data_IF_552431378820
#
_entry.id   IF_552431378820
#
_cell.length_a   1.000
_cell.length_b   1.000
_cell.length_c   1.000
_cell.angle_alpha   90.00
_cell.angle_beta   90.00
_cell.angle_gamma   90.00
#
_symmetry.space_group_name_H-M   'P 1'
#
loop_
_entity.id
_entity.type
_entity.pdbx_description
1 polymer ?
#
# COMPACT_ATOMS: atom_id res chain seq x y z
N UNK A 1 -11.22 -12.01 11.67
CA UNK A 1 -10.84 -13.56 11.35
C UNK A 1 -11.04 -14.55 12.61
N UNK A 2 -11.51 -15.64 11.76
CA UNK A 2 -10.84 -17.42 12.48
C UNK A 2 -10.00 -17.27 12.74
N UNK A 3 -8.80 -17.34 13.74
CA UNK A 3 -7.49 -17.45 13.28
C UNK A 3 -7.01 -19.21 14.36
N UNK A 4 -6.83 -19.87 13.60
CA UNK A 4 -6.86 -21.45 13.72
C UNK A 4 -5.05 -21.34 14.17
N UNK A 5 -4.75 -22.26 15.30
CA UNK A 5 -3.23 -22.49 15.09
C UNK A 5 -2.67 -23.73 14.58
N UNK A 6 -2.17 -23.99 13.99
CA UNK A 6 -2.00 -25.18 13.07
C UNK A 6 -0.51 -26.03 13.57
N UNK A 7 -0.66 -27.24 14.08
CA UNK A 7 0.82 -27.53 14.89
C UNK A 7 0.69 -29.16 13.25
N UNK A 8 2.02 -29.01 13.31
CA UNK A 8 2.40 -30.02 12.59
C UNK A 8 3.81 -30.65 12.87
N UNK A 9 3.55 -32.00 13.68
CA UNK A 9 5.28 -32.93 14.01
C UNK A 9 4.92 -33.68 12.81
N UNK A 10 6.76 -34.08 12.18
CA UNK A 10 7.17 -34.62 11.61
C UNK A 10 8.44 -35.45 12.27
N UNK A 11 8.91 -36.91 11.77
CA UNK A 11 10.25 -37.49 12.09
C UNK A 11 10.93 -37.49 10.98
N UNK A 12 11.71 -36.81 10.76
CA UNK A 12 12.61 -37.23 9.52
C UNK A 12 13.85 -38.16 9.89
N UNK A 13 13.87 -39.32 8.97
CA UNK A 13 14.79 -40.11 9.15
C UNK A 13 16.38 -39.47 7.91
N UNK A 14 17.35 -39.27 8.30
CA UNK A 14 18.50 -38.91 7.35
C UNK A 14 18.81 -40.30 7.27
N UNK A 15 18.61 -40.30 5.70
CA UNK A 15 19.53 -41.02 5.03
C UNK A 15 20.82 -40.91 4.56
N UNK A 16 21.95 -41.58 5.01
CA UNK A 16 23.16 -41.14 4.94
C UNK A 16 23.67 -41.51 3.47
N UNK A 17 24.06 -41.24 2.26
CA UNK A 17 24.39 -41.50 0.86
C UNK A 17 25.74 -42.01 1.05
N UNK A 18 25.36 -43.34 1.65
CA UNK A 18 26.58 -44.12 1.38
C UNK A 18 27.22 -44.12 0.30
N UNK A 19 28.32 -43.00 -0.04
CA UNK A 19 29.22 -43.27 -1.56
C UNK A 19 29.96 -44.88 -1.65
N UNK A 20 29.76 -45.68 -2.42
CA UNK A 20 29.62 -46.95 -3.35
C UNK A 20 31.18 -46.12 -3.75
N UNK A 21 32.45 -46.57 -3.31
CA UNK A 21 33.37 -46.78 -3.49
C UNK A 21 33.46 -48.34 -4.07
N UNK A 22 33.84 -48.17 -5.45
CA UNK A 22 33.65 -50.20 -5.88
C UNK A 22 35.06 -50.50 -4.97
N UNK A 23 34.52 -51.97 -5.12
CA UNK A 23 35.37 -52.51 -4.49
C UNK A 23 34.53 -54.51 -4.74
N UNK A 24 35.20 -55.48 -5.25
CA UNK A 24 34.83 -56.71 -5.41
C UNK A 24 34.34 -57.56 -4.72
N UNK A 25 33.40 -58.34 -4.89
CA UNK A 25 32.92 -59.43 -4.35
C UNK A 25 33.50 -60.18 -2.99
N UNK A 26 32.71 -60.72 -1.77
CA UNK A 26 32.35 -61.96 -1.77
C UNK A 26 31.07 -62.36 -0.60
N UNK A 27 30.58 -62.98 -0.83
CA UNK A 27 29.19 -63.20 -0.63
C UNK A 27 29.45 -63.80 0.90
N UNK A 28 29.03 -63.27 2.14
CA UNK A 28 28.39 -63.87 3.06
C UNK A 28 27.54 -62.76 3.90
N UNK A 29 26.07 -64.11 4.12
CA UNK A 29 24.89 -63.07 4.91
C UNK A 29 25.39 -62.44 6.17
N UNK A 30 25.73 -61.41 6.41
CA UNK A 30 25.03 -60.97 7.42
C UNK A 30 23.88 -59.70 7.33
N UNK A 31 22.89 -59.93 8.69
CA UNK A 31 21.80 -59.13 8.44
C UNK A 31 22.40 -57.53 9.11
N UNK A 32 21.81 -56.55 7.72
CA UNK A 32 22.78 -55.22 8.22
C UNK A 32 21.52 -54.71 9.54
N UNK A 33 22.65 -54.36 10.85
CA UNK A 33 21.47 -53.94 11.78
C UNK A 33 21.76 -52.33 10.97
N UNK A 34 20.49 -51.63 11.01
CA UNK A 34 20.12 -50.25 10.44
C UNK A 34 20.60 -49.46 11.43
N UNK A 35 21.70 -48.96 11.47
CA UNK A 35 22.22 -47.66 12.52
C UNK A 35 21.16 -46.93 12.47
N UNK A 36 20.63 -46.74 13.35
CA UNK A 36 19.21 -45.83 13.76
C UNK A 36 19.98 -45.04 13.99
N UNK A 37 20.34 -43.91 13.29
CA UNK A 37 20.95 -42.46 13.47
C UNK A 37 19.34 -41.86 13.93
N UNK A 38 19.62 -40.96 15.50
CA UNK A 38 18.72 -40.59 15.82
C UNK A 38 17.61 -39.21 15.03
N UNK A 39 16.30 -39.78 14.92
CA UNK A 39 15.71 -39.03 14.29
C UNK A 39 14.88 -38.48 15.37
N UNK A 40 15.10 -36.86 14.71
CA UNK A 40 14.99 -35.22 15.08
C UNK A 40 13.50 -35.47 14.82
N UNK A 41 13.08 -35.32 16.05
CA UNK A 41 10.65 -34.53 15.81
C UNK A 41 11.34 -32.65 15.56
N UNK A 42 10.77 -32.80 14.17
CA UNK A 42 10.75 -30.96 14.14
C UNK A 42 8.88 -30.81 14.10
N UNK A 43 8.84 -29.85 15.31
CA UNK A 43 7.81 -29.39 15.53
C UNK A 43 7.74 -27.93 14.56
N UNK A 44 6.41 -27.96 13.98
CA UNK A 44 6.30 -27.04 13.44
C UNK A 44 4.82 -26.40 13.82
N UNK A 45 4.69 -24.74 13.85
CA UNK A 45 3.52 -24.07 13.99
C UNK A 45 3.25 -22.77 13.67
N UNK A 46 1.81 -22.87 13.01
CA UNK A 46 1.94 -21.32 12.44
C UNK A 46 0.26 -21.04 12.64
N UNK A 47 0.09 -19.51 12.76
CA UNK A 47 -1.32 -19.34 13.10
C UNK A 47 -1.65 -18.99 11.63
N UNK A 48 -3.19 -19.11 11.35
CA UNK A 48 -3.52 -19.20 10.53
C UNK A 48 -4.89 -18.34 10.36
N UNK A 49 -5.14 -17.41 9.46
CA UNK A 49 -6.19 -16.51 9.70
C UNK A 49 -7.05 -17.17 8.30
N UNK A 50 -7.94 -17.29 8.96
CA UNK A 50 -9.28 -17.78 7.57
C UNK A 50 -10.21 -16.34 7.77
N UNK A 51 -9.87 -15.97 6.20
CA UNK A 51 -11.20 -15.19 5.78
C UNK A 51 -12.45 -15.34 4.95
N UNK A 52 -13.48 -15.44 5.32
CA UNK A 52 -14.79 -15.54 4.30
C UNK A 52 -14.90 -13.67 3.90
N UNK A 53 -14.63 -14.27 2.87
CA UNK A 53 -14.91 -12.90 2.10
C UNK A 53 -15.84 -13.52 0.64
N UNK A 54 -17.21 -12.27 0.36
CA UNK A 54 -18.54 -12.48 -0.02
C UNK A 54 -18.40 -11.27 -1.12
N UNK A 55 -19.00 -11.45 -1.79
CA UNK A 55 -18.85 -10.28 -2.79
C UNK A 55 -20.68 -10.18 -3.24
N UNK A 56 -21.97 -9.50 -2.63
CA UNK A 56 -23.03 -9.80 -2.44
C UNK A 56 -23.40 -8.24 -3.77
N UNK A 57 -24.40 -8.63 -4.62
CA UNK A 57 -24.31 -7.95 -5.80
C UNK A 57 -25.40 -6.81 -5.39
N UNK A 58 -24.80 -5.48 -5.52
CA UNK A 58 -25.83 -4.52 -4.92
C UNK A 58 -25.34 -4.25 -3.38
N UNK A 59 -25.26 -4.82 -2.36
CA UNK A 59 -25.01 -4.95 -1.25
C UNK A 59 -23.29 -4.62 -1.13
N UNK A 60 -22.10 -4.95 -1.63
CA UNK A 60 -20.74 -4.44 -1.70
C UNK A 60 -20.44 -5.96 -0.95
N UNK A 61 -19.21 -5.54 -0.46
CA UNK A 61 -18.04 -7.09 0.28
C UNK A 61 -18.14 -7.35 1.87
N UNK A 62 -18.24 -8.01 2.19
CA UNK A 62 -18.45 -8.35 3.23
C UNK A 62 -17.32 -9.51 3.57
N UNK A 63 -16.85 -9.02 4.70
CA UNK A 63 -15.68 -9.55 5.37
C UNK A 63 -16.27 -10.47 6.85
N UNK A 64 -15.78 -11.93 6.77
CA UNK A 64 -16.56 -12.29 7.88
C UNK A 64 -17.87 -11.69 8.08
N UNK A 65 -18.69 -11.76 7.42
CA UNK A 65 -20.05 -11.47 7.68
C UNK A 65 -20.93 -9.62 8.19
N UNK A 66 -19.35 -9.24 8.05
CA UNK A 66 -19.27 -7.34 8.06
C UNK A 66 -19.08 -6.79 6.75
N UNK A 67 -19.93 -6.08 6.39
CA UNK A 67 -19.77 -5.32 5.39
C UNK A 67 -18.44 -4.74 5.70
N UNK A 68 -17.23 -4.86 4.20
CA UNK A 68 -15.96 -4.62 3.83
C UNK A 68 -16.01 -3.17 3.07
N UNK A 69 -15.73 -1.86 3.57
CA UNK A 69 -15.10 -1.41 2.84
C UNK A 69 -13.69 -1.81 1.89
N UNK A 70 -13.69 -1.82 0.98
CA UNK A 70 -12.56 -2.15 0.21
C UNK A 70 -11.61 -0.82 -0.70
N UNK A 71 -10.04 -0.50 0.23
CA UNK A 71 -9.53 0.18 -0.34
C UNK A 71 -8.16 -0.10 -0.62
N UNK A 72 -8.60 -0.71 -1.96
CA UNK A 72 -7.38 -1.48 -2.59
C UNK A 72 -6.46 -0.74 -3.46
N UNK A 73 -5.17 -0.78 -3.65
CA UNK A 73 -4.10 -0.28 -4.84
C UNK A 73 -3.74 -1.91 -5.04
N UNK A 74 -2.94 -1.41 -6.49
CA UNK A 74 -2.34 -1.88 -7.36
C UNK A 74 -0.24 -1.60 -6.51
N UNK A 75 0.03 -2.84 -6.84
CA UNK A 75 1.43 -2.98 -6.20
C UNK A 75 3.03 -2.98 -6.96
N UNK A 76 3.52 -2.38 -7.43
CA UNK A 76 5.13 -3.37 -8.30
C UNK A 76 5.34 -3.21 -7.55
N UNK A 77 6.65 -4.43 -7.46
CA UNK A 77 8.36 -4.33 -6.77
C UNK A 77 8.90 -3.45 -6.99
N UNK A 78 9.52 -2.86 -6.50
CA UNK A 78 10.57 -2.26 -7.07
C UNK A 78 11.79 -3.11 -7.76
N UNK A 79 12.36 -2.69 -8.46
CA UNK A 79 13.37 -2.92 -9.35
C UNK A 79 14.18 -3.90 -8.44
N UNK A 80 14.65 -4.89 -9.09
CA UNK A 80 15.84 -5.12 -8.01
C UNK A 80 17.06 -4.42 -8.49
N UNK A 81 17.15 -3.92 -7.09
CA UNK A 81 18.46 -2.80 -7.16
C UNK A 81 19.56 -4.06 -6.12
N UNK A 82 20.97 -4.28 -6.56
CA UNK A 82 21.88 -5.08 -6.46
C UNK A 82 22.07 -5.76 -4.72
N UNK A 83 21.21 -5.08 -4.11
CA UNK A 83 21.07 -5.27 -2.12
C UNK A 83 19.64 -5.42 -1.67
N UNK A 84 19.49 -7.08 -1.53
CA UNK A 84 18.26 -7.70 -1.08
C UNK A 84 17.45 -6.41 0.14
N UNK A 85 18.57 -6.20 0.92
CA UNK A 85 17.87 -5.25 2.36
C UNK A 85 17.39 -4.30 1.59
N UNK A 86 17.88 -3.25 0.70
CA UNK A 86 17.75 -2.23 0.16
C UNK A 86 16.02 -2.56 0.15
N UNK A 87 15.91 -3.53 -0.80
CA UNK A 87 14.47 -3.82 -1.46
C UNK A 87 13.32 -4.07 -0.47
N UNK A 88 13.81 -4.89 0.77
CA UNK A 88 12.67 -5.37 1.54
C UNK A 88 12.72 -3.97 2.36
N UNK A 89 13.47 -3.02 2.87
CA UNK A 89 13.57 -1.63 3.46
C UNK A 89 12.82 -0.91 2.65
N UNK A 90 12.87 -0.65 1.44
CA UNK A 90 11.70 -0.25 0.31
C UNK A 90 10.12 -0.25 0.35
N UNK A 91 10.35 -1.50 0.57
CA UNK A 91 8.54 -2.40 0.45
C UNK A 91 8.13 -2.10 1.48
N UNK A 92 9.10 -2.27 3.03
CA UNK A 92 8.62 -2.13 4.50
C UNK A 92 7.90 -0.49 4.91
N UNK A 93 9.06 0.45 4.26
CA UNK A 93 8.17 2.19 4.14
C UNK A 93 6.72 2.53 3.13
N UNK A 94 6.82 1.56 2.39
CA UNK A 94 5.69 1.62 1.27
C UNK A 94 4.70 1.23 1.89
N UNK A 95 4.38 -0.14 2.82
CA UNK A 95 3.66 -0.61 3.22
C UNK A 95 3.02 0.08 4.67
N UNK A 96 4.31 0.96 5.41
CA UNK A 96 3.90 2.16 5.93
C UNK A 96 3.16 3.37 6.14
N UNK A 97 3.44 3.31 4.70
CA UNK A 97 2.75 4.86 3.86
C UNK A 97 0.83 4.04 3.94
N UNK A 98 0.94 3.06 2.86
CA UNK A 98 -0.26 2.61 2.40
C UNK A 98 -1.27 2.30 3.34
N UNK A 99 -0.54 1.81 5.10
CA UNK A 99 -1.47 1.74 5.85
C UNK A 99 -1.55 3.02 6.73
N UNK A 100 -0.98 4.11 6.82
CA UNK A 100 -1.31 5.79 7.14
C UNK A 100 -2.48 6.04 5.67
N UNK A 101 -2.22 5.70 4.97
CA UNK A 101 -3.07 6.22 4.17
C UNK A 101 -4.49 5.57 4.06
N UNK A 102 -4.91 4.41 4.99
CA UNK A 102 -6.18 3.78 5.31
C UNK A 102 -6.07 2.66 4.02
N UNK A 103 -5.23 2.17 3.42
CA UNK A 103 -5.27 1.01 1.98
C UNK A 103 -5.27 -0.34 3.12
N UNK A 104 -6.53 -0.97 2.63
CA UNK A 104 -6.71 -2.31 3.44
C UNK A 104 -6.55 -3.32 2.90
N UNK A 105 -6.25 -3.72 1.46
CA UNK A 105 -5.82 -4.15 0.71
C UNK A 105 -4.84 -4.19 -0.67
N UNK A 106 -4.03 -4.97 -0.71
CA UNK A 106 -2.74 -4.98 -2.08
C UNK A 106 -2.80 -5.98 -3.01
N UNK A 107 -2.97 -5.29 -4.49
CA UNK A 107 -2.64 -6.42 -5.25
C UNK A 107 -1.66 -6.10 -6.38
N UNK A 108 -0.81 -7.33 -6.11
CA UNK A 108 0.76 -6.86 -6.96
C UNK A 108 0.28 -6.91 -8.23
N UNK A 109 1.24 -5.86 -9.10
CA UNK A 109 0.78 -6.12 -10.61
C UNK A 109 2.22 -6.95 -11.61
N UNK A 110 1.53 -7.43 -12.21
CA UNK A 110 2.20 -8.83 -12.86
C UNK A 110 2.77 -7.53 -13.92
N UNK A 111 4.01 -7.61 -13.93
CA UNK A 111 4.71 -7.15 -14.97
C UNK A 111 4.80 -7.72 -15.92
N UNK A 112 4.11 -7.17 -17.08
CA UNK A 112 4.11 -8.06 -18.80
C UNK A 112 5.22 -8.22 -19.05
N UNK A 113 5.77 -9.54 -19.76
CA UNK A 113 6.32 -10.09 -20.76
C UNK A 113 8.10 -10.31 -20.24
N UNK A 114 7.91 -10.29 -18.80
CA UNK A 114 8.87 -10.69 -17.97
C UNK A 114 8.94 -11.78 -16.86
N UNK A 115 7.76 -11.69 -16.81
CA UNK A 115 7.24 -12.87 -15.27
C UNK A 115 7.99 -14.20 -15.15
N UNK A 116 8.61 -14.41 -15.96
CA UNK A 116 9.90 -15.48 -15.94
C UNK A 116 11.33 -15.49 -14.90
N UNK A 117 10.97 -13.75 -14.72
CA UNK A 117 12.35 -13.37 -14.12
C UNK A 117 11.76 -12.79 -12.28
N UNK A 118 10.65 -12.71 -12.38
CA UNK A 118 10.32 -12.24 -10.59
C UNK A 118 10.29 -14.06 -9.32
N UNK A 119 11.05 -13.77 -8.60
CA UNK A 119 11.75 -15.23 -7.78
C UNK A 119 10.49 -15.01 -7.14
N UNK A 120 9.47 -16.17 -7.16
CA UNK A 120 8.84 -16.58 -6.42
C UNK A 120 9.01 -16.57 -5.15
N UNK A 121 10.12 -16.66 -4.66
CA UNK A 121 11.06 -16.04 -3.03
C UNK A 121 10.54 -14.82 -2.98
N UNK A 122 10.53 -13.66 -3.64
CA UNK A 122 10.56 -12.25 -3.48
C UNK A 122 9.06 -11.88 -3.33
N UNK A 123 7.86 -12.31 -3.92
CA UNK A 123 6.50 -12.29 -4.22
C UNK A 123 6.30 -12.73 -3.17
N UNK A 124 6.87 -14.08 -2.45
CA UNK A 124 6.04 -14.48 -1.43
C UNK A 124 6.07 -13.88 -0.26
N UNK A 125 7.76 -13.32 0.03
CA UNK A 125 7.99 -12.51 0.89
C UNK A 125 7.38 -11.42 1.15
N UNK A 126 7.22 -10.59 0.25
CA UNK A 126 6.23 -9.55 -0.38
C UNK A 126 4.61 -9.57 0.72
N UNK A 127 4.05 -10.66 -0.08
CA UNK A 127 2.64 -11.08 1.23
C UNK A 127 2.61 -11.31 1.97
N UNK A 128 3.84 -12.62 2.40
CA UNK A 128 4.42 -12.47 3.90
C UNK A 128 4.44 -11.30 4.64
N UNK A 129 4.91 -9.65 3.95
CA UNK A 129 5.03 -8.59 4.64
C UNK A 129 3.78 -7.89 5.11
N UNK A 130 2.82 -7.94 3.79
CA UNK A 130 1.52 -7.06 3.96
C UNK A 130 0.55 -8.16 4.58
N UNK A 131 0.80 -9.50 4.85
CA UNK A 131 -0.55 -10.20 5.89
C UNK A 131 -0.15 -9.79 7.24
N UNK A 132 1.67 -9.83 7.81
CA UNK A 132 1.89 -9.23 8.90
C UNK A 132 0.94 -8.11 9.17
N UNK A 133 0.83 -6.78 8.48
CA UNK A 133 0.83 -5.48 8.93
C UNK A 133 -1.02 -5.71 8.40
N UNK A 134 -1.73 -6.28 8.14
CA UNK A 134 -3.06 -6.98 7.81
C UNK A 134 -4.12 -6.57 6.51
N UNK A 135 -2.92 -6.48 5.90
CA UNK A 135 -3.44 -5.93 4.11
C UNK A 135 -3.72 -7.65 3.99
N UNK A 136 -5.18 -7.44 2.93
CA UNK A 136 -5.77 -8.66 2.18
C UNK A 136 -4.84 -8.43 0.97
N UNK A 137 -4.53 -9.78 0.40
CA UNK A 137 -3.50 -10.30 -0.27
C UNK A 137 -4.53 -11.27 -1.35
N UNK A 138 -3.86 -10.80 -2.89
CA UNK A 138 -4.86 -11.69 -3.32
C UNK A 138 -4.85 -11.27 -4.97
N UNK A 139 -5.80 -11.89 -5.90
CA UNK A 139 -6.25 -11.35 -6.74
C UNK A 139 -8.05 -11.12 -6.71
N UNK A 140 -8.28 -9.76 -6.19
CA UNK A 140 -9.51 -9.86 -6.29
C UNK A 140 -10.37 -8.81 -7.28
N UNK A 141 -10.61 -9.57 -8.47
CA UNK A 141 -10.63 -9.18 -9.77
C UNK A 141 -12.33 -8.21 -9.24
N UNK A 142 -12.42 -7.53 -8.43
CA UNK A 142 -13.56 -6.77 -8.11
C UNK A 142 -13.81 -5.73 -8.94
N UNK A 143 -12.79 -4.80 -9.30
CA UNK A 143 -12.53 -3.81 -9.54
C UNK A 143 -11.70 -3.77 -10.85
N UNK A 144 -12.11 -3.19 -12.08
CA UNK A 144 -10.92 -3.40 -13.22
C UNK A 144 -10.21 -2.03 -13.21
N UNK A 145 -10.55 -1.10 -12.59
CA UNK A 145 -9.61 -0.04 -12.40
C UNK A 145 -9.17 -0.24 -10.68
N UNK A 146 -7.73 0.28 -10.53
CA UNK A 146 -6.83 0.28 -9.19
C UNK A 146 -6.04 0.93 -9.54
N UNK A 147 -5.87 2.08 -8.49
CA UNK A 147 -4.90 3.11 -7.39
C UNK A 147 -3.53 2.62 -7.71
N UNK A 148 -2.95 3.00 -8.78
CA UNK A 148 -1.37 2.68 -8.55
C UNK A 148 -0.86 2.95 -7.27
N UNK A 149 0.06 2.29 -6.87
CA UNK A 149 1.25 2.95 -6.30
C UNK A 149 2.04 3.92 -6.49
N UNK A 150 2.65 3.21 -7.83
CA UNK A 150 4.29 3.86 -8.44
C UNK A 150 3.28 4.37 -9.67
N UNK A 151 3.78 5.32 -10.51
CA UNK A 151 3.90 6.31 -11.72
C UNK A 151 4.32 5.19 -12.61
N UNK A 152 3.96 4.76 -13.75
CA UNK A 152 3.80 4.02 -14.87
C UNK A 152 5.55 3.95 -15.04
N UNK A 153 5.87 3.43 -16.02
CA UNK A 153 7.55 3.44 -16.76
C UNK A 153 7.11 4.52 -17.86
N UNK A 154 7.99 5.64 -18.51
CA UNK A 154 8.03 6.28 -19.32
C UNK A 154 7.32 5.67 -20.32
N UNK A 155 6.12 5.94 -20.70
CA UNK A 155 5.69 5.94 -22.42
C UNK A 155 4.63 4.78 -21.68
N UNK A 156 4.27 4.66 -20.27
CA UNK A 156 2.38 4.11 -20.23
C UNK A 156 1.50 5.16 -19.60
N UNK A 157 0.67 5.30 -20.42
CA UNK A 157 -0.37 6.68 -19.77
C UNK A 157 -0.56 6.55 -18.82
N UNK A 158 0.03 7.73 -18.32
CA UNK A 158 0.42 8.09 -16.70
C UNK A 158 -0.74 8.15 -16.12
N UNK A 159 -1.17 6.99 -15.38
CA UNK A 159 -2.66 6.50 -14.33
C UNK A 159 -2.17 7.46 -13.44
N UNK A 160 -2.67 8.65 -12.73
CA UNK A 160 -2.39 9.51 -11.42
C UNK A 160 -1.45 8.43 -10.42
N UNK A 161 -0.74 8.04 -10.17
CA UNK A 161 -0.35 7.29 -9.08
C UNK A 161 -0.04 7.81 -7.65
N UNK A 162 0.26 6.60 -6.99
CA UNK A 162 0.41 8.02 -5.13
C UNK A 162 1.87 8.53 -5.32
N UNK A 163 2.59 7.75 -5.47
CA UNK A 163 4.08 8.01 -5.28
C UNK A 163 4.20 8.14 -6.76
N UNK A 164 5.51 9.32 -6.87
CA UNK A 164 6.10 9.77 -8.13
C UNK A 164 7.46 8.58 -8.08
N UNK A 165 8.00 8.03 -9.56
CA UNK A 165 8.87 7.59 -10.20
C UNK A 165 10.17 7.35 -9.00
N UNK A 166 10.28 8.14 -8.26
CA UNK A 166 11.59 7.96 -7.30
C UNK A 166 11.04 7.21 -5.89
N UNK A 167 9.96 6.88 -5.75
CA UNK A 167 9.65 6.04 -5.06
C UNK A 167 9.63 6.94 -3.77
N UNK A 168 9.44 7.77 -3.61
CA UNK A 168 10.08 8.63 -2.06
C UNK A 168 8.79 10.14 -2.22
N UNK A 169 8.27 10.62 -3.43
CA UNK A 169 7.36 11.78 -3.22
C UNK A 169 6.40 11.44 -3.40
N UNK A 170 5.53 12.38 -2.46
CA UNK A 170 4.17 11.64 -2.43
C UNK A 170 3.45 12.87 -3.56
N UNK A 171 2.67 12.53 -4.23
CA UNK A 171 1.67 12.71 -5.38
C UNK A 171 0.18 13.84 -4.64
N UNK A 172 -0.25 14.58 -5.69
CA UNK A 172 -1.00 15.13 -4.84
C UNK A 172 -2.49 14.16 -4.53
N UNK A 173 -2.43 13.19 -5.15
CA UNK A 173 -3.00 11.65 -5.20
C UNK A 173 -3.33 11.69 -4.08
N UNK A 174 -2.27 11.24 -3.63
CA UNK A 174 -2.01 10.67 -2.16
C UNK A 174 -2.74 11.13 -1.05
N UNK A 175 -2.06 12.54 -1.55
CA UNK A 175 -3.36 13.74 -0.23
C UNK A 175 -4.44 13.72 -0.04
N UNK A 176 -5.17 13.26 -1.43
CA UNK A 176 -6.88 12.87 -2.03
C UNK A 176 -7.67 12.00 -1.60
N UNK A 177 -6.43 10.54 -1.60
CA UNK A 177 -6.75 9.36 -1.11
C UNK A 177 -6.70 9.33 0.44
N UNK A 178 -5.75 10.22 1.11
CA UNK A 178 -5.45 10.35 2.52
C UNK A 178 -6.43 10.99 3.20
N UNK A 179 -7.02 11.79 2.49
CA UNK A 179 -8.37 12.79 2.86
C UNK A 179 -9.64 12.15 2.65
N UNK A 180 -9.43 10.97 2.17
CA UNK A 180 -10.40 10.32 1.84
C UNK A 180 -10.56 8.95 2.55
N UNK A 181 -9.61 8.36 2.99
CA UNK A 181 -9.25 6.96 3.68
C UNK A 181 -8.58 6.71 4.82
N UNK A 182 -8.23 7.92 5.23
CA UNK A 182 -7.71 7.89 6.70
C UNK A 182 -8.39 8.41 7.85
N UNK A 183 -8.27 7.66 8.88
CA UNK A 183 -8.88 8.28 9.59
C UNK A 183 -8.31 9.37 10.68
N UNK A 184 -6.98 9.66 10.42
CA UNK A 184 -5.45 10.80 11.15
C UNK A 184 -6.44 11.85 10.06
N UNK A 185 -6.10 13.42 10.87
CA UNK A 185 -6.75 14.46 10.24
C UNK A 185 -6.00 15.20 8.99
N UNK A 186 -6.74 15.31 8.20
CA UNK A 186 -5.78 16.07 7.07
C UNK A 186 -5.95 17.15 6.76
N UNK A 187 -5.07 17.85 6.18
CA UNK A 187 -5.28 19.08 5.47
C UNK A 187 -4.08 19.25 4.47
N UNK A 188 -4.63 19.50 3.41
CA UNK A 188 -3.76 20.01 2.19
C UNK A 188 -4.16 20.51 1.32
N UNK A 189 -3.12 22.03 0.92
CA UNK A 189 -3.64 22.79 -0.24
C UNK A 189 -3.14 22.19 -1.53
N UNK A 190 -3.48 22.04 -2.23
CA UNK A 190 -3.30 21.54 -3.72
C UNK A 190 -2.75 22.83 -4.29
N UNK A 191 -1.42 23.04 -4.46
CA UNK A 191 -0.99 24.12 -4.88
C UNK A 191 -0.81 24.01 -6.58
N UNK A 192 -1.27 22.93 -6.93
CA UNK A 192 -1.20 23.13 -8.76
C UNK A 192 -2.65 23.70 -9.29
N UNK A 193 -3.82 23.77 -8.35
CA UNK A 193 -5.19 24.15 -8.46
C UNK A 193 -4.29 26.25 -8.69
N UNK A 194 -3.73 26.18 -7.50
CA UNK A 194 -3.03 28.22 -7.46
C UNK A 194 -3.33 28.60 -8.56
N UNK A 195 -4.27 28.84 -9.43
CA UNK A 195 -3.59 29.53 -11.01
C UNK A 195 -5.01 30.89 -10.75
N UNK A 196 -3.99 32.18 -11.35
CA UNK A 196 -4.91 33.26 -11.79
C UNK A 196 -5.51 32.79 -12.80
N UNK A 197 -7.30 33.26 -12.53
CA UNK A 197 -7.97 33.01 -13.72
C UNK A 197 -8.27 34.40 -14.83
N UNK A 198 -9.16 34.22 -15.57
CA UNK A 198 -8.91 35.20 -16.80
C UNK A 198 -9.85 36.41 -16.21
N UNK A 199 -10.52 36.54 -15.29
CA UNK A 199 -11.05 37.82 -14.45
C UNK A 199 -9.79 38.14 -13.16
N UNK A 200 -9.25 37.71 -13.20
CA UNK A 200 -8.01 38.31 -12.38
C UNK A 200 -8.12 38.30 -10.80
N UNK A 201 -9.14 36.80 -10.46
CA UNK A 201 -9.04 35.93 -9.66
C UNK A 201 -8.32 34.50 -9.63
N UNK A 202 -8.26 33.92 -8.31
CA UNK A 202 -7.71 32.72 -7.64
C UNK A 202 -8.66 31.88 -7.50
N UNK A 203 -8.22 30.27 -7.48
CA UNK A 203 -8.85 29.64 -6.93
C UNK A 203 -7.75 29.05 -6.58
N UNK A 204 -8.19 28.12 -5.50
CA UNK A 204 -7.51 27.09 -4.43
C UNK A 204 -8.56 25.84 -4.08
N UNK A 205 -7.94 24.72 -4.92
CA UNK A 205 -8.47 23.33 -3.75
C UNK A 205 -7.70 23.14 -2.61
N UNK A 206 -7.87 22.16 -2.07
CA UNK A 206 -7.85 22.14 -0.52
C UNK A 206 -8.65 20.75 -0.66
N UNK A 207 -7.65 19.45 -0.04
CA UNK A 207 -7.76 18.29 0.27
C UNK A 207 -7.90 18.07 2.03
N UNK A 208 -9.51 17.69 2.65
CA UNK A 208 -9.42 17.60 3.84
C UNK A 208 -10.42 16.64 3.73
N UNK A 209 -10.48 15.91 5.72
CA UNK A 209 -11.05 15.01 5.94
C UNK A 209 -11.88 15.34 7.10
N UNK A 210 -11.42 17.28 7.44
CA UNK A 210 -12.30 17.44 8.58
C UNK A 210 -13.94 18.34 8.31
N UNK A 211 -14.54 18.67 8.37
CA UNK A 211 -16.16 18.94 8.51
C UNK A 211 -16.18 20.39 7.73
N UNK A 212 -15.06 21.19 8.11
CA UNK A 212 -14.97 22.38 7.88
C UNK A 212 -14.33 22.91 7.63
N UNK A 213 -13.71 23.68 6.45
CA UNK A 213 -12.42 24.37 6.26
C UNK A 213 -12.52 25.68 5.70
N UNK A 214 -11.56 26.27 6.81
CA UNK A 214 -11.66 27.88 6.75
C UNK A 214 -10.52 28.61 5.41
N UNK A 215 -10.67 29.57 4.99
CA UNK A 215 -9.48 30.01 4.44
C UNK A 215 -9.52 31.74 4.48
N UNK A 216 -8.46 31.95 5.10
CA UNK A 216 -8.10 33.48 5.17
C UNK A 216 -7.18 34.17 4.29
N UNK A 217 -7.48 35.13 3.84
CA UNK A 217 -6.88 36.28 2.94
C UNK A 217 -5.96 37.28 3.54
N UNK A 218 -4.71 37.00 3.44
CA UNK A 218 -3.58 38.98 4.12
C UNK A 218 -4.20 38.81 5.50
N UNK A 219 -4.70 37.89 6.42
CA UNK A 219 -4.98 37.63 7.62
C UNK A 219 -6.76 37.98 7.54
N UNK A 220 -6.98 37.96 6.68
CA UNK A 220 -8.89 38.36 6.98
C UNK A 220 -9.26 36.78 6.55
N UNK A 221 -10.49 36.95 7.19
CA UNK A 221 -11.11 35.43 6.87
C UNK A 221 -12.08 35.80 5.85
N UNK A 222 -11.70 34.93 4.22
CA UNK A 222 -12.01 34.91 3.03
C UNK A 222 -13.75 34.49 3.20
N UNK A 223 -13.34 32.72 3.48
CA UNK A 223 -14.48 32.38 3.06
C UNK A 223 -14.60 31.04 4.22
N UNK A 224 -15.57 30.47 4.30
CA UNK A 224 -15.55 28.45 5.03
C UNK A 224 -16.57 27.91 3.97
N UNK A 225 -15.72 27.04 4.12
CA UNK A 225 -16.69 25.33 3.42
C UNK A 225 -17.28 24.68 4.26
N UNK A 226 -18.38 23.45 4.57
CA UNK A 226 -18.38 22.64 5.12
C UNK A 226 -18.67 21.64 3.89
N UNK A 227 -17.86 20.42 4.58
CA UNK A 227 -17.96 18.81 3.63
C UNK A 227 -19.03 18.69 3.14
N UNK A 228 -19.18 18.41 1.52
CA UNK A 228 -19.95 17.26 1.54
C UNK A 228 -20.28 15.91 1.71
N UNK A 229 -21.18 15.46 1.84
CA UNK A 229 -20.92 13.85 2.00
C UNK A 229 -20.33 12.80 1.35
N UNK A 230 -18.87 12.64 1.89
CA UNK A 230 -17.93 11.72 1.40
C UNK A 230 -16.89 12.44 -0.10
N UNK A 231 -17.10 13.51 0.41
CA UNK A 231 -16.10 14.10 -0.64
C UNK A 231 -15.11 14.86 0.58
N UNK A 232 -13.51 14.59 0.20
CA UNK A 232 -12.57 15.11 1.00
C UNK A 232 -12.26 16.52 0.11
N UNK A 233 -13.18 17.19 -1.18
CA UNK A 233 -12.54 18.44 -1.49
C UNK A 233 -13.21 19.71 -1.32
N UNK A 234 -12.15 20.52 -0.85
CA UNK A 234 -12.82 21.76 -0.87
C UNK A 234 -12.36 22.59 -1.98
N UNK A 235 -13.31 23.17 -3.16
CA UNK A 235 -12.95 24.17 -4.38
C UNK A 235 -12.94 25.76 -3.73
N UNK A 236 -12.09 26.45 -3.18
CA UNK A 236 -12.03 28.18 -2.73
C UNK A 236 -12.10 28.77 -4.41
N UNK A 237 -13.05 29.42 -4.83
CA UNK A 237 -12.99 30.72 -5.55
C UNK A 237 -13.27 31.69 -5.71
N UNK A 238 -12.99 32.67 -6.58
CA UNK A 238 -12.93 33.89 -6.72
C UNK A 238 -11.68 34.87 -5.41
N UNK A 239 -11.02 33.85 -4.98
CA UNK A 239 -9.82 34.99 -4.00
C UNK A 239 -9.44 35.97 -4.55
N UNK A 240 -9.43 37.34 -4.09
CA UNK A 240 -8.35 38.28 -4.31
C UNK A 240 -7.47 38.15 -4.46
N UNK A 241 -6.92 38.61 -5.26
CA UNK A 241 -5.42 39.20 -5.15
C UNK A 241 -5.41 40.68 -5.53
N UNK A 242 -5.06 41.20 -4.41
CA UNK A 242 -4.80 43.11 -4.54
C UNK A 242 -2.74 42.75 -5.07
N UNK A 243 -2.15 42.45 -4.50
CA UNK A 243 -0.98 42.64 -4.61
C UNK A 243 -0.02 41.35 -3.92
N UNK A 244 1.24 40.97 -4.59
CA UNK A 244 2.14 39.92 -4.04
C UNK A 244 3.36 40.47 -3.02
N UNK A 245 3.75 39.66 -2.02
CA UNK A 245 3.47 38.37 -1.73
C UNK A 245 1.53 38.14 -1.08
N UNK A 246 1.25 37.33 -1.73
CA UNK A 246 -0.31 36.82 -1.21
C UNK A 246 -0.09 36.32 -0.39
N UNK A 247 -0.54 36.08 1.09
CA UNK A 247 -0.55 35.30 2.31
C UNK A 247 -1.97 34.68 2.36
N UNK A 248 -2.11 33.11 2.56
CA UNK A 248 -3.07 32.23 2.35
C UNK A 248 -3.04 31.68 4.04
N UNK A 249 -3.86 31.50 4.74
CA UNK A 249 -4.24 31.17 5.76
C UNK A 249 -5.29 30.10 5.71
N UNK A 250 -4.99 28.77 5.93
CA UNK A 250 -5.97 27.12 5.73
C UNK A 250 -6.27 27.00 6.85
N UNK A 251 -7.15 26.49 7.37
CA UNK A 251 -7.69 25.79 9.18
C UNK A 251 -8.92 25.11 8.90
N UNK A 252 -8.57 23.97 9.44
CA UNK A 252 -9.37 22.99 9.79
C UNK A 252 -9.62 22.03 10.59
N UNK A 253 -10.33 21.82 11.68
CA UNK A 253 -9.83 21.40 12.91
C UNK A 253 -9.34 21.88 13.95
N UNK A 254 -8.04 21.18 14.37
CA UNK A 254 -7.05 21.08 15.00
C UNK A 254 -5.80 21.88 13.90
N UNK A 255 -5.90 21.47 12.26
CA UNK A 255 -4.52 21.81 11.62
C UNK A 255 -4.76 23.14 11.27
N UNK A 256 -3.58 24.09 10.63
CA UNK A 256 -3.60 25.37 10.39
C UNK A 256 -2.03 25.15 9.36
N UNK A 257 -2.40 26.14 8.08
CA UNK A 257 -1.25 26.04 6.60
C UNK A 257 -1.42 27.11 6.46
N UNK A 258 -0.16 28.03 6.69
CA UNK A 258 0.01 28.91 6.02
C UNK A 258 0.66 28.80 4.61
N UNK A 259 0.46 29.73 3.76
CA UNK A 259 0.92 29.75 2.87
C UNK A 259 1.59 31.06 2.25
N UNK A 260 2.86 31.44 1.86
CA UNK A 260 2.94 32.87 1.04
C UNK A 260 3.73 32.86 -0.57
N UNK A 261 2.21 33.38 -1.07
CA UNK A 261 2.45 32.85 -2.86
C UNK A 261 2.93 34.17 -3.40
N UNK A 262 4.17 34.46 -4.05
CA UNK A 262 5.04 34.87 -4.47
C UNK A 262 5.40 35.12 -5.76
N UNK A 263 4.59 34.04 -6.84
CA UNK A 263 4.07 34.41 -8.26
C UNK A 263 2.57 33.23 -8.50
N UNK A 264 1.89 33.69 -9.37
CA UNK A 264 0.77 33.20 -9.82
C UNK A 264 1.08 33.09 -11.53
#
# INVERSE_FOLDING_TARGET
PYVYLVKAQGRFRTMEDGEKTGGTRNEEESDPAEDITEAEDVYWQQKLAIYDVRVIDKKGIFLNEKEFLLREVSYRLPPQISDVGTQEAQMKRDLERLARLGVNAIRLEETGSGAEGQDRCEVRAFYSLCRRRGFLTGDLWIRPEILPVYRGLPGETMAEALLAADGRTLTERYYYYQAKWSSEPVLYPVLSTLHRQENGLVSLTIYSNQKKVVLYVDGLLFLFQTAASGDPEFIFEDIPVEKLPLHLAVEAGNLSISLTVTKL
#
